data_IF_626096212097
#
_entry.id   IF_626096212097
#
_cell.length_a   1.000
_cell.length_b   1.000
_cell.length_c   1.000
_cell.angle_alpha   90.00
_cell.angle_beta   90.00
_cell.angle_gamma   90.00
#
_symmetry.space_group_name_H-M   'P 1'
#
loop_
_entity.id
_entity.type
_entity.pdbx_description
1 polymer ?
#
# COMPACT_ATOMS: atom_id res chain seq x y z
N UNK A 1 13.53 -1.48 -0.48
CA UNK A 1 12.43 -2.67 -0.42
C UNK A 1 11.05 -2.13 -0.53
N UNK A 2 10.33 -3.11 -1.17
CA UNK A 2 9.28 -3.00 -1.75
C UNK A 2 8.21 -4.57 -1.53
N UNK A 3 6.52 -4.01 -1.43
CA UNK A 3 6.04 -5.39 -0.77
C UNK A 3 5.74 -5.89 -2.47
N UNK A 4 5.66 -7.56 -2.43
CA UNK A 4 4.77 -8.22 -3.56
C UNK A 4 3.51 -8.54 -2.86
N UNK A 5 2.80 -8.73 -3.91
CA UNK A 5 0.70 -9.48 -3.34
C UNK A 5 1.05 -9.92 -4.16
N UNK A 6 -0.62 -10.39 -3.94
CA UNK A 6 -1.50 -11.13 -4.80
C UNK A 6 -2.70 -11.04 -4.46
N UNK A 7 -3.77 -10.90 -5.81
CA UNK A 7 -5.22 -11.21 -5.63
C UNK A 7 -5.96 -11.82 -6.64
N UNK A 8 -6.90 -12.40 -6.10
CA UNK A 8 -7.85 -13.30 -6.79
C UNK A 8 -9.24 -12.25 -6.63
N UNK A 9 -9.42 -12.15 -8.48
CA UNK A 9 -10.78 -11.22 -8.55
C UNK A 9 -11.28 -12.61 -9.09
N UNK A 10 -12.76 -12.96 -8.78
CA UNK A 10 -14.28 -13.27 -8.86
C UNK A 10 -15.18 -12.51 -9.82
N UNK A 11 -15.59 -13.18 -10.78
CA UNK A 11 -16.24 -12.13 -12.03
C UNK A 11 -17.20 -13.01 -12.77
N UNK A 12 -18.06 -12.59 -12.99
CA UNK A 12 -19.57 -13.00 -14.37
C UNK A 12 -19.02 -13.04 -15.30
N UNK A 13 -19.42 -13.93 -15.97
CA UNK A 13 -18.91 -13.79 -17.29
C UNK A 13 -19.72 -12.15 -18.34
N UNK A 14 -21.01 -11.73 -17.49
CA UNK A 14 -20.85 -10.10 -17.94
C UNK A 14 -20.28 -9.19 -17.75
N UNK A 15 -18.94 -9.50 -16.64
CA UNK A 15 -17.60 -8.37 -16.46
C UNK A 15 -16.00 -9.34 -17.31
N UNK A 16 -16.44 -10.09 -18.20
CA UNK A 16 -15.45 -10.45 -18.70
C UNK A 16 -14.65 -8.96 -19.39
N UNK A 17 -15.43 -8.35 -20.24
CA UNK A 17 -14.60 -7.49 -21.40
C UNK A 17 -14.10 -6.79 -20.12
N UNK A 18 -14.74 -6.16 -19.46
CA UNK A 18 -13.85 -5.43 -18.22
C UNK A 18 -12.35 -5.77 -17.39
N UNK A 19 -12.59 -7.23 -17.48
CA UNK A 19 -11.58 -7.89 -16.66
C UNK A 19 -10.53 -7.72 -17.63
N UNK A 20 -10.56 -8.45 -19.14
CA UNK A 20 -9.72 -8.20 -20.28
C UNK A 20 -9.44 -7.02 -20.35
N UNK A 21 -9.96 -5.54 -20.12
CA UNK A 21 -9.96 -4.72 -20.71
C UNK A 21 -8.60 -3.99 -19.53
N UNK A 22 -8.97 -4.83 -17.98
CA UNK A 22 -7.47 -4.21 -17.62
C UNK A 22 -6.53 -5.15 -17.64
N UNK A 23 -6.69 -6.36 -17.81
CA UNK A 23 -5.18 -7.15 -18.21
C UNK A 23 -4.95 -6.71 -19.38
N UNK A 24 -5.09 -6.35 -20.18
CA UNK A 24 -4.71 -5.52 -21.86
C UNK A 24 -4.01 -3.81 -21.12
N UNK A 25 -4.23 -3.43 -20.16
CA UNK A 25 -4.59 -1.27 -19.94
C UNK A 25 -2.93 -2.21 -19.20
N UNK A 26 -2.91 -2.90 -18.25
CA UNK A 26 -1.78 -3.00 -17.07
C UNK A 26 -0.58 -4.18 -16.75
N UNK A 27 -1.34 -5.05 -18.38
CA UNK A 27 0.26 -5.87 -17.95
C UNK A 27 1.47 -5.61 -18.81
N UNK A 28 1.37 -4.31 -19.21
CA UNK A 28 2.83 -4.38 -19.99
C UNK A 28 3.70 -3.19 -18.69
N UNK A 29 3.23 -3.46 -17.53
CA UNK A 29 3.91 -2.40 -16.41
C UNK A 29 3.17 -1.09 -15.82
N UNK A 30 2.21 -0.71 -16.50
CA UNK A 30 1.74 0.45 -16.00
C UNK A 30 1.75 0.08 -14.48
N UNK A 31 1.24 0.92 -13.42
CA UNK A 31 0.64 1.20 -12.50
C UNK A 31 -0.25 1.35 -12.02
N UNK A 32 -1.16 1.07 -10.94
CA UNK A 32 -2.10 1.59 -10.95
C UNK A 32 -2.08 1.22 -8.98
N UNK A 33 -3.67 1.75 -8.64
CA UNK A 33 -3.46 1.93 -7.32
C UNK A 33 -4.68 0.88 -6.67
N UNK A 34 -4.60 0.17 -5.50
CA UNK A 34 -5.65 -0.36 -5.21
C UNK A 34 -5.79 -0.58 -3.71
N UNK A 35 -7.03 -0.89 -3.08
CA UNK A 35 -7.11 -1.08 -1.52
C UNK A 35 -6.45 -2.43 -0.99
N UNK A 36 -5.67 -2.83 -0.46
CA UNK A 36 -5.70 -4.44 0.31
C UNK A 36 -6.43 -4.81 1.11
N UNK A 37 -7.94 -4.50 1.00
CA UNK A 37 -9.14 -4.36 1.94
C UNK A 37 -8.77 -4.59 3.46
N UNK A 38 -8.89 -5.60 4.04
CA UNK A 38 -9.00 -5.85 5.40
C UNK A 38 -7.05 -5.03 5.74
N UNK A 39 -6.08 -4.87 4.48
CA UNK A 39 -5.03 -4.74 5.29
C UNK A 39 -4.74 -3.59 5.37
N UNK A 40 -5.79 -2.92 4.44
CA UNK A 40 -5.51 -1.23 4.28
C UNK A 40 -6.74 -0.70 5.09
N UNK A 41 -7.05 -1.28 6.42
CA UNK A 41 -8.15 -0.61 7.29
C UNK A 41 -7.32 -0.76 8.37
N UNK A 42 -7.52 0.06 9.29
CA UNK A 42 -6.71 0.48 10.37
C UNK A 42 -7.51 -0.16 11.45
N UNK A 43 -6.99 -1.25 12.37
CA UNK A 43 -8.25 -1.46 13.28
C UNK A 43 -7.50 -1.89 14.79
N UNK A 44 -7.24 -0.38 14.74
CA UNK A 44 -5.75 -0.28 16.76
C UNK A 44 -6.72 0.90 17.19
N UNK A 45 -5.77 1.52 18.32
CA UNK A 45 -6.43 2.22 18.98
C UNK A 45 -6.32 3.79 18.44
N UNK A 46 -5.28 4.13 17.71
CA UNK A 46 -5.05 5.37 16.93
C UNK A 46 -6.29 5.96 16.71
N UNK A 47 -6.91 7.14 17.11
CA UNK A 47 -7.35 7.94 16.08
C UNK A 47 -7.07 9.46 15.57
N UNK A 48 -8.06 10.07 14.96
CA UNK A 48 -7.28 11.99 14.16
C UNK A 48 -6.62 11.74 13.37
N UNK A 49 -5.79 12.88 13.00
CA UNK A 49 -5.14 12.95 12.44
C UNK A 49 -3.73 13.06 12.85
N UNK A 50 -2.72 12.16 12.11
CA UNK A 50 -1.43 12.21 12.44
C UNK A 50 -0.55 13.27 11.22
N UNK A 51 0.19 13.92 11.95
CA UNK A 51 1.43 14.35 11.08
C UNK A 51 2.88 14.47 11.34
N UNK A 52 3.88 14.62 10.35
CA UNK A 52 5.60 14.43 10.88
C UNK A 52 5.91 15.65 11.57
N UNK A 53 6.21 15.74 12.78
CA UNK A 53 7.16 17.10 13.74
C UNK A 53 8.11 17.78 12.56
N UNK A 54 9.10 16.64 12.22
CA UNK A 54 10.13 17.43 11.50
C UNK A 54 10.57 16.69 10.42
N UNK A 55 10.83 17.53 9.09
CA UNK A 55 11.48 16.80 7.89
C UNK A 55 12.68 15.57 8.32
N UNK A 56 12.35 15.10 7.32
CA UNK A 56 12.93 13.46 7.84
C UNK A 56 13.72 13.62 6.01
N UNK A 57 14.91 12.58 6.26
CA UNK A 57 15.31 13.07 4.66
C UNK A 57 15.53 11.30 4.54
N UNK A 58 15.34 10.53 3.39
CA UNK A 58 15.11 9.40 2.30
C UNK A 58 16.54 8.62 3.34
N UNK A 59 16.00 7.17 3.18
CA UNK A 59 17.35 6.63 3.79
C UNK A 59 17.00 6.49 5.54
N UNK A 60 16.74 7.33 5.79
CA UNK A 60 16.44 7.50 7.72
C UNK A 60 15.13 6.52 8.17
N UNK A 61 14.82 5.73 8.82
CA UNK A 61 14.00 5.03 9.08
C UNK A 61 13.19 5.40 10.88
N UNK A 62 13.29 6.44 10.87
CA UNK A 62 12.57 6.99 12.27
C UNK A 62 12.67 8.59 12.11
N UNK A 63 10.65 8.56 12.01
CA UNK A 63 10.57 10.17 12.31
C UNK A 63 10.04 10.20 13.49
N UNK A 64 9.39 11.81 14.08
CA UNK A 64 8.59 12.19 14.92
C UNK A 64 7.15 12.32 14.42
N UNK A 65 6.55 12.18 15.27
CA UNK A 65 4.57 12.80 15.39
C UNK A 65 4.81 14.70 16.03
N UNK A 66 3.70 15.12 15.71
CA UNK A 66 2.68 16.25 16.14
C UNK A 66 2.43 16.04 17.25
N UNK A 67 2.12 15.40 18.01
CA UNK A 67 1.22 14.75 18.45
C UNK A 67 1.63 13.51 18.91
N UNK A 68 1.06 12.98 20.40
CA UNK A 68 1.37 11.60 21.03
C UNK A 68 0.64 10.68 20.33
N UNK A 69 1.36 9.44 19.43
CA UNK A 69 0.61 8.98 18.45
C UNK A 69 0.31 7.50 19.48
N UNK A 70 -0.74 6.15 19.35
CA UNK A 70 -1.09 5.30 19.72
C UNK A 70 -0.62 4.15 18.71
N UNK A 71 0.19 4.19 17.41
CA UNK A 71 0.08 3.40 15.76
C UNK A 71 1.19 1.93 16.82
N UNK A 72 0.65 0.87 16.25
CA UNK A 72 0.44 -0.27 16.97
C UNK A 72 1.70 -0.40 16.23
N UNK A 73 2.80 -1.62 17.02
CA UNK A 73 3.78 -2.04 16.36
C UNK A 73 3.16 -3.58 15.22
N UNK A 74 3.44 -3.09 13.38
CA UNK A 74 3.01 -4.05 12.68
C UNK A 74 2.23 -3.39 11.77
N UNK A 75 1.37 -1.74 12.24
CA UNK A 75 0.29 -1.32 11.79
C UNK A 75 1.33 -0.77 10.40
N UNK A 76 0.58 -0.35 9.12
CA UNK A 76 1.04 0.00 7.87
C UNK A 76 0.90 1.35 7.76
N UNK A 77 1.69 2.35 7.88
CA UNK A 77 1.72 3.74 6.93
C UNK A 77 2.06 3.86 6.16
N UNK A 78 1.58 5.36 5.53
CA UNK A 78 1.91 5.93 4.60
C UNK A 78 1.68 7.25 4.62
N UNK A 79 3.10 8.18 4.22
CA UNK A 79 3.12 9.70 3.85
C UNK A 79 2.39 9.92 2.70
N UNK A 80 2.02 11.50 3.06
CA UNK A 80 0.71 11.90 1.63
C UNK A 80 1.43 11.95 0.68
N UNK A 81 2.98 11.97 0.84
CA UNK A 81 3.50 12.99 -0.31
C UNK A 81 4.14 11.71 -1.65
N UNK A 82 3.84 10.32 -1.04
CA UNK A 82 4.22 9.59 -2.08
C UNK A 82 3.55 7.90 -1.64
N UNK A 83 3.44 7.17 -2.07
CA UNK A 83 2.66 5.63 -2.39
C UNK A 83 3.27 4.73 -1.43
N UNK A 84 4.78 4.30 -0.98
CA UNK A 84 5.76 3.66 -0.55
C UNK A 84 4.48 3.32 1.20
N UNK A 85 4.52 1.85 1.07
CA UNK A 85 3.77 1.57 2.59
C UNK A 85 4.89 1.37 3.22
N UNK A 86 4.57 1.38 4.24
CA UNK A 86 5.51 1.04 5.61
C UNK A 86 4.91 -0.02 6.57
N UNK A 87 5.89 -0.72 7.47
CA UNK A 87 5.34 -1.20 8.54
C UNK A 87 5.98 -0.57 9.91
N UNK A 88 5.32 -0.08 10.62
CA UNK A 88 5.86 0.50 12.31
C UNK A 88 6.33 -0.97 13.25
N UNK A 89 8.16 -0.86 12.76
CA UNK A 89 8.59 -1.72 14.06
C UNK A 89 8.76 -1.44 15.35
N UNK A 90 8.82 -0.10 15.55
CA UNK A 90 9.11 0.65 17.30
C UNK A 90 8.41 1.75 17.38
N UNK A 91 7.93 2.22 18.25
CA UNK A 91 6.83 3.16 18.79
C UNK A 91 6.96 3.79 19.84
N UNK A 92 7.11 4.67 20.61
CA UNK A 92 7.32 5.41 22.11
C UNK A 92 6.14 6.23 22.31
N UNK A 93 5.83 6.28 21.54
CA UNK A 93 4.57 7.20 21.34
C UNK A 93 4.67 8.46 20.51
N UNK A 94 6.15 9.06 20.55
CA UNK A 94 6.68 10.62 19.75
C UNK A 94 7.71 9.76 18.11
N UNK A 95 8.19 8.95 18.83
CA UNK A 95 9.25 8.44 17.90
C UNK A 95 8.61 7.19 17.00
N UNK A 96 8.73 6.98 15.77
CA UNK A 96 7.91 5.88 15.11
C UNK A 96 9.13 5.61 13.93
N UNK A 97 9.34 4.12 14.13
CA UNK A 97 10.78 3.70 13.54
C UNK A 97 9.87 2.89 12.69
N UNK A 98 10.31 2.57 11.68
CA UNK A 98 9.75 2.20 10.31
C UNK A 98 10.47 0.89 9.56
N UNK A 99 9.94 0.12 8.61
CA UNK A 99 10.40 -0.61 7.68
C UNK A 99 9.48 -0.82 6.43
N UNK A 100 10.27 -0.54 5.27
CA UNK A 100 12.03 -0.39 5.05
C UNK A 100 12.12 1.20 5.48
N UNK A 101 13.34 1.38 5.58
CA UNK A 101 13.98 2.96 5.63
C UNK A 101 12.77 4.17 4.19
N UNK A 102 12.61 5.49 4.53
CA UNK A 102 11.85 6.15 3.74
C UNK A 102 13.10 6.15 2.50
N UNK A 103 11.64 5.99 1.53
CA UNK A 103 12.63 6.24 -0.03
C UNK A 103 12.38 7.24 -0.67
N UNK A 104 11.57 8.38 0.22
CA UNK A 104 11.51 9.56 -0.33
C UNK A 104 11.43 11.02 0.76
N UNK A 105 12.26 11.75 0.50
CA UNK A 105 11.97 12.76 1.59
C UNK A 105 10.42 13.30 2.42
N UNK A 106 10.14 13.48 3.74
CA UNK A 106 9.24 13.76 4.41
C UNK A 106 9.64 15.16 4.74
N UNK A 107 8.42 15.70 4.76
CA UNK A 107 8.51 17.30 5.01
C UNK A 107 7.38 17.34 6.36
N UNK A 108 8.10 18.53 7.50
CA UNK A 108 7.35 18.82 8.72
C UNK A 108 5.96 18.67 8.60
N UNK A 109 4.86 18.45 9.27
CA UNK A 109 3.38 18.41 8.89
C UNK A 109 2.95 17.70 7.81
N UNK A 110 3.86 16.71 7.12
CA UNK A 110 3.22 15.96 6.01
C UNK A 110 2.49 14.90 6.72
N UNK A 111 0.87 14.52 6.46
CA UNK A 111 0.26 14.16 7.03
C UNK A 111 0.41 12.31 6.88
N UNK A 112 0.41 11.71 7.80
CA UNK A 112 0.74 10.04 8.01
C UNK A 112 -0.58 9.37 8.16
N UNK A 113 -0.87 8.93 6.45
CA UNK A 113 -2.25 8.23 6.82
C UNK A 113 -1.62 6.50 7.35
N UNK A 114 -2.64 6.40 8.12
CA UNK A 114 -2.97 5.07 9.04
C UNK A 114 -4.11 3.93 8.30
N UNK A 115 -5.21 4.75 7.64
CA UNK A 115 -6.09 4.12 7.46
C UNK A 115 -6.19 4.15 6.29
N UNK A 116 -7.56 3.55 5.20
CA UNK A 116 -8.02 3.74 4.23
C UNK A 116 -6.22 3.54 3.05
N UNK A 117 -5.41 2.91 3.14
CA UNK A 117 -4.24 2.96 2.68
C UNK A 117 -4.88 2.19 1.35
N UNK A 118 -3.81 2.74 0.22
CA UNK A 118 -3.80 2.38 -1.48
C UNK A 118 -2.28 2.12 -1.34
N UNK A 119 -2.26 0.58 -2.11
CA UNK A 119 -0.71 0.49 -2.36
C UNK A 119 -0.94 0.77 -4.16
N UNK A 120 0.36 1.35 -4.77
CA UNK A 120 0.55 1.45 -5.70
C UNK A 120 0.62 0.37 -6.18
N UNK A 121 1.27 -0.46 -7.51
CA UNK A 121 2.18 -1.11 -8.04
C UNK A 121 1.70 -1.79 -9.19
N UNK A 122 2.32 -2.63 -9.93
CA UNK A 122 2.47 -3.37 -11.34
C UNK A 122 2.07 -4.87 -11.06
N UNK A 123 1.24 -5.06 -12.76
CA UNK A 123 1.69 -6.45 -12.68
C UNK A 123 3.24 -7.35 -12.91
N UNK A 124 3.49 -8.26 -12.31
CA UNK A 124 4.39 -9.30 -12.61
C UNK A 124 4.27 -9.33 -13.84
N UNK A 125 5.38 -9.59 -14.65
CA UNK A 125 5.84 -10.13 -16.23
C UNK A 125 5.22 -11.12 -16.06
N UNK A 126 5.46 -12.02 -14.95
CA UNK A 126 5.45 -13.67 -15.33
C UNK A 126 3.92 -14.44 -14.91
N UNK A 127 2.89 -12.91 -14.77
CA UNK A 127 1.56 -13.80 -14.86
C UNK A 127 1.11 -14.69 -15.62
N UNK A 128 0.20 -15.60 -15.45
CA UNK A 128 -0.39 -16.49 -15.81
C UNK A 128 -2.19 -16.15 -16.02
N UNK A 129 -2.60 -16.00 -17.33
CA UNK A 129 -4.45 -15.56 -17.14
C UNK A 129 -5.21 -16.64 -17.09
N UNK A 130 -5.89 -17.72 -16.37
CA UNK A 130 -6.48 -18.74 -16.87
C UNK A 130 -8.30 -18.31 -16.42
N UNK A 131 -8.69 -18.32 -17.56
CA UNK A 131 -10.49 -17.85 -17.73
C UNK A 131 -10.88 -19.34 -17.79
N UNK A 132 -11.38 -19.81 -16.67
CA UNK A 132 -12.36 -21.06 -17.01
C UNK A 132 -13.84 -20.70 -17.68
N UNK A 133 -14.43 -21.28 -18.57
CA UNK A 133 -16.11 -21.70 -19.04
C UNK A 133 -17.08 -21.45 -17.48
N UNK A 134 -16.87 -21.38 -16.67
CA UNK A 134 -18.15 -21.57 -15.57
C UNK A 134 -18.63 -20.38 -15.77
N UNK A 135 -19.53 -20.74 -15.14
CA UNK A 135 -20.77 -19.43 -14.61
C UNK A 135 -19.93 -18.15 -13.47
N UNK A 136 -18.99 -18.44 -12.87
CA UNK A 136 -18.22 -17.93 -12.02
C UNK A 136 -16.66 -17.99 -13.07
N UNK A 137 -15.72 -16.92 -13.41
CA UNK A 137 -14.36 -16.93 -13.59
C UNK A 137 -13.62 -16.30 -12.16
N UNK A 138 -12.32 -16.71 -12.21
CA UNK A 138 -11.88 -16.57 -11.55
C UNK A 138 -10.07 -16.46 -12.72
N UNK A 139 -9.41 -15.05 -11.85
CA UNK A 139 -8.43 -14.72 -11.97
C UNK A 139 -7.35 -14.28 -10.87
N UNK A 140 -6.11 -14.94 -10.96
CA UNK A 140 -4.98 -14.56 -9.57
C UNK A 140 -4.14 -13.44 -10.48
N UNK A 141 -3.89 -12.62 -9.93
CA UNK A 141 -2.99 -11.60 -10.22
C UNK A 141 -1.95 -11.47 -9.52
N UNK A 142 -0.25 -11.37 -9.84
CA UNK A 142 0.87 -10.82 -8.87
C UNK A 142 0.99 -10.00 -8.96
N UNK A 143 1.15 -9.44 -8.05
CA UNK A 143 1.70 -7.65 -8.48
C UNK A 143 3.14 -7.50 -7.64
N UNK A 144 3.75 -6.55 -7.78
CA UNK A 144 4.70 -5.10 -7.26
C UNK A 144 4.53 -4.49 -6.45
N UNK A 145 5.18 -3.26 -5.66
CA UNK A 145 4.84 -2.25 -5.17
C UNK A 145 5.56 -1.02 -5.99
N UNK A 146 5.20 -0.41 -6.59
CA UNK A 146 6.13 0.49 -7.17
C UNK A 146 6.54 1.69 -6.10
N UNK A 147 8.15 1.92 -6.32
CA UNK A 147 9.06 2.69 -5.42
C UNK A 147 9.30 3.86 -6.24
N UNK A 148 9.00 4.97 -5.82
CA UNK A 148 9.15 5.99 -6.65
C UNK A 148 9.81 7.34 -6.07
#
# INVERSE_FOLDING_TARGET
QWFEYQFALNFNPSDLLEVQSFIAQYQQGKAFEMSMGHLSQYRGKQTGALAVKTAVSRGIYKFQTTATNKLEIGSLIQFRNHKKLYKVIANDGTNVSIFPALQANIQANEAVQYNALLIEGTLLPDNEYQITSTNIMKVQFKCKEVVR
#
